data_IF_808527036188
#
_entry.id   IF_808527036188
#
_cell.length_a   1.000
_cell.length_b   1.000
_cell.length_c   1.000
_cell.angle_alpha   90.00
_cell.angle_beta   90.00
_cell.angle_gamma   90.00
#
_symmetry.space_group_name_H-M   'P 1'
#
loop_
_entity.id
_entity.type
_entity.pdbx_description
1 polymer ?
#
# COMPACT_ATOMS: atom_id res chain seq x y z
N UNK A 1 -15.15 -1.79 -7.67
CA UNK A 1 -14.64 -1.24 -8.64
C UNK A 1 -13.30 -1.92 -7.98
N UNK A 2 -12.32 -1.93 -9.07
CA UNK A 2 -11.30 -2.32 -9.04
C UNK A 2 -10.40 -2.98 -8.10
N UNK A 3 -10.19 -1.62 -7.45
CA UNK A 3 -9.20 -1.65 -6.35
C UNK A 3 -10.18 -2.28 -4.88
N UNK A 4 -11.33 -1.76 -4.55
CA UNK A 4 -12.21 -2.05 -3.91
C UNK A 4 -12.12 -4.09 -4.06
N UNK A 5 -13.06 -4.48 -5.35
CA UNK A 5 -12.82 -5.50 -5.24
C UNK A 5 -12.11 -6.91 -5.25
N UNK A 6 -10.69 -5.80 -5.56
CA UNK A 6 -9.42 -6.84 -5.37
C UNK A 6 -9.00 -6.90 -3.45
N UNK A 7 -9.60 -5.83 -2.68
CA UNK A 7 -9.67 -5.57 -1.77
C UNK A 7 -10.37 -6.84 -0.95
N UNK A 8 -11.53 -6.63 -1.27
CA UNK A 8 -12.60 -7.76 -1.19
C UNK A 8 -12.07 -9.45 -1.20
N UNK A 9 -11.44 -9.30 -2.38
CA UNK A 9 -10.73 -10.88 -2.40
C UNK A 9 -9.47 -11.33 -1.26
N UNK A 10 -9.14 -10.01 -1.19
CA UNK A 10 -7.76 -10.13 -0.40
C UNK A 10 -8.09 -10.56 1.09
N UNK A 11 -8.94 -9.80 2.08
CA UNK A 11 -9.47 -9.90 3.21
C UNK A 11 -10.54 -10.79 3.22
N UNK A 12 -11.14 -11.72 1.60
CA UNK A 12 -12.40 -12.76 2.08
C UNK A 12 -13.94 -12.19 2.10
N UNK A 13 -14.57 -12.80 2.10
CA UNK A 13 -16.22 -13.25 1.91
C UNK A 13 -16.83 -12.55 2.97
N UNK A 14 -16.63 -12.33 4.04
CA UNK A 14 -17.15 -11.78 5.98
C UNK A 14 -16.42 -10.76 5.75
N UNK A 15 -15.62 -9.75 5.06
CA UNK A 15 -15.25 -8.87 5.58
C UNK A 15 -16.14 -7.62 5.32
N UNK A 16 -16.16 -6.73 6.22
CA UNK A 16 -16.60 -5.61 6.24
C UNK A 16 -16.80 -4.88 5.53
N UNK A 17 -18.14 -3.87 4.95
CA UNK A 17 -17.94 -2.68 4.08
C UNK A 17 -16.87 -1.83 4.19
N UNK A 18 -16.94 -1.53 5.77
CA UNK A 18 -16.12 -0.55 6.10
C UNK A 18 -14.36 -1.06 6.34
N UNK A 19 -14.05 -2.52 6.72
CA UNK A 19 -12.72 -2.60 6.84
C UNK A 19 -12.44 -2.67 5.00
N UNK A 20 -13.30 -3.48 4.12
CA UNK A 20 -12.60 -3.06 2.75
C UNK A 20 -12.30 -1.54 2.34
N UNK A 21 -13.39 -0.57 2.64
CA UNK A 21 -12.86 0.70 2.49
C UNK A 21 -11.35 1.51 2.71
N UNK A 22 -11.36 1.07 4.27
CA UNK A 22 -10.74 1.28 5.21
C UNK A 22 -9.02 0.80 4.71
N UNK A 23 -9.36 -0.51 4.18
CA UNK A 23 -7.97 -0.86 3.16
C UNK A 23 -7.52 -0.25 2.16
N UNK A 24 -8.91 -0.39 1.04
CA UNK A 24 -8.63 0.24 0.03
C UNK A 24 -8.12 1.48 -0.17
N UNK A 25 -8.33 2.52 0.66
CA UNK A 25 -8.07 3.91 1.69
C UNK A 25 -6.68 3.75 1.69
N UNK A 26 -5.91 2.87 2.29
CA UNK A 26 -4.73 2.83 2.83
C UNK A 26 -4.07 2.60 1.73
N UNK A 27 -4.41 1.50 0.79
CA UNK A 27 -3.54 1.12 -0.17
C UNK A 27 -3.38 2.23 -1.50
N UNK A 28 -4.73 3.02 -1.45
CA UNK A 28 -4.94 3.79 -2.80
C UNK A 28 -3.72 5.09 -2.13
N UNK A 29 -4.05 5.21 -0.38
CA UNK A 29 -3.08 6.99 0.05
C UNK A 29 -1.65 6.44 -0.12
N UNK A 30 -1.33 5.09 0.22
CA UNK A 30 0.27 4.61 0.02
C UNK A 30 0.80 4.99 -1.48
N UNK A 31 0.26 4.26 -2.70
CA UNK A 31 0.41 4.02 -3.60
C UNK A 31 0.54 5.62 -4.31
N UNK A 32 -0.27 6.50 -4.16
CA UNK A 32 -0.42 8.29 -4.55
C UNK A 32 0.83 8.77 -4.09
N UNK A 33 0.72 8.62 -2.35
CA UNK A 33 2.22 9.12 -1.65
C UNK A 33 3.84 8.46 -2.38
N UNK A 34 3.26 7.56 -2.35
CA UNK A 34 5.10 6.75 -3.45
C UNK A 34 4.80 7.01 -5.03
N UNK A 35 3.61 7.41 -5.58
CA UNK A 35 4.05 7.86 -6.93
C UNK A 35 4.21 9.51 -6.77
N UNK A 36 3.70 10.48 -5.88
CA UNK A 36 4.65 11.72 -5.93
C UNK A 36 5.46 11.92 -5.34
N UNK A 37 6.38 11.00 -4.18
CA UNK A 37 7.60 11.42 -4.01
C UNK A 37 8.85 10.21 -5.03
N UNK A 38 8.05 9.93 -5.84
CA UNK A 38 9.40 9.10 -7.14
C UNK A 38 8.78 9.91 -8.44
N UNK A 39 7.69 10.29 -8.58
CA UNK A 39 7.56 11.61 -9.99
C UNK A 39 8.12 12.70 -9.94
N UNK A 40 7.81 13.78 -8.59
CA UNK A 40 8.15 15.32 -8.34
C UNK A 40 8.93 15.22 -7.05
N UNK A 41 9.51 14.33 -6.42
CA UNK A 41 9.75 14.05 -4.94
C UNK A 41 11.25 13.79 -4.85
N UNK A 42 11.51 14.70 -3.73
CA UNK A 42 12.98 14.53 -3.09
C UNK A 42 13.25 13.23 -2.43
N UNK A 43 12.93 11.96 -2.69
CA UNK A 43 12.70 10.65 -2.33
C UNK A 43 14.14 10.71 -2.36
N UNK A 44 14.50 9.91 -3.60
CA UNK A 44 16.51 9.92 -3.84
C UNK A 44 17.16 10.94 -3.35
N UNK A 45 16.77 11.92 -3.15
CA UNK A 45 17.68 12.91 -2.65
C UNK A 45 17.98 12.87 -1.16
N UNK A 46 16.70 12.26 -0.40
CA UNK A 46 16.75 11.73 0.75
C UNK A 46 16.81 10.47 1.21
N UNK A 47 17.12 9.53 0.78
CA UNK A 47 17.26 7.85 1.16
C UNK A 47 18.22 7.50 -0.10
N UNK A 48 19.05 8.18 -1.01
CA UNK A 48 19.96 7.46 -2.28
C UNK A 48 19.02 7.47 -3.55
N UNK A 49 19.89 6.99 -4.39
CA UNK A 49 19.84 6.49 -5.58
C UNK A 49 18.81 5.18 -5.75
N UNK A 50 17.70 4.71 -6.26
CA UNK A 50 17.06 3.76 -6.37
C UNK A 50 17.13 2.97 -7.43
N UNK A 51 18.01 2.16 -7.67
CA UNK A 51 18.54 1.72 -8.47
C UNK A 51 18.01 0.99 -9.81
N UNK A 52 16.32 0.34 -8.84
CA UNK A 52 15.35 -0.38 -9.32
C UNK A 52 14.28 0.11 -8.93
N UNK A 53 13.44 1.30 -9.49
CA UNK A 53 11.85 1.49 -8.70
C UNK A 53 11.33 0.67 -8.76
N UNK A 54 10.99 -0.35 -9.85
CA UNK A 54 9.83 -0.94 -9.63
C UNK A 54 10.24 -2.34 -8.49
N UNK A 55 11.29 -2.97 -8.70
CA UNK A 55 11.39 -3.61 -6.96
C UNK A 55 11.58 -2.98 -6.11
N UNK A 56 11.55 -1.70 -5.74
CA UNK A 56 11.32 -0.80 -4.48
C UNK A 56 10.07 -0.49 -4.47
N UNK A 57 8.98 -0.29 -5.32
CA UNK A 57 7.58 -0.16 -5.52
C UNK A 57 7.49 -1.64 -5.03
N UNK A 58 7.63 -2.48 -5.52
CA UNK A 58 7.36 -3.43 -4.69
C UNK A 58 7.57 -4.13 -3.31
N UNK A 59 8.87 -3.82 -2.62
CA UNK A 59 8.87 -4.19 -1.39
C UNK A 59 8.15 -3.06 -0.36
N UNK A 60 7.96 -1.46 -1.21
CA UNK A 60 7.33 -0.93 0.08
C UNK A 60 6.05 -1.25 -0.03
N UNK A 61 4.92 -1.59 -1.39
CA UNK A 61 3.74 -2.32 -1.04
C UNK A 61 3.97 -3.68 0.01
N UNK A 62 4.65 -4.54 -0.02
CA UNK A 62 4.98 -5.91 0.79
C UNK A 62 5.03 -5.33 2.30
N UNK A 63 5.74 -4.40 2.80
CA UNK A 63 6.02 -3.70 4.07
C UNK A 63 4.53 -3.63 4.67
N UNK A 64 3.84 -3.13 3.42
CA UNK A 64 2.40 -2.19 4.35
C UNK A 64 1.25 -3.47 4.27
N UNK A 65 1.79 -5.12 3.67
CA UNK A 65 0.77 -5.90 3.96
C UNK A 65 1.23 -6.80 5.19
N UNK A 66 2.49 -6.24 5.59
CA UNK A 66 3.90 -7.29 6.97
C UNK A 66 2.93 -6.69 8.30
N UNK A 67 2.65 -5.07 7.79
CA UNK A 67 2.28 -4.31 8.99
C UNK A 67 0.76 -4.80 9.90
N UNK A 68 0.43 -5.54 8.33
CA UNK A 68 -1.32 -5.73 9.03
C UNK A 68 -1.30 -7.36 9.91
N UNK A 69 -0.16 -7.84 9.95
CA UNK A 69 0.07 -9.08 10.96
C UNK A 69 0.11 -9.21 12.10
N UNK A 70 0.38 -8.12 12.46
CA UNK A 70 0.92 -7.71 13.64
C UNK A 70 -0.07 -7.18 14.52
N UNK A 71 -1.48 -6.65 14.07
CA UNK A 71 -2.49 -5.68 14.74
C UNK A 71 -2.84 -6.90 15.81
N UNK A 72 -3.15 -7.15 17.42
CA UNK A 72 -3.69 -7.87 17.91
C UNK A 72 -5.22 -7.28 18.19
N UNK A 73 -6.34 -8.40 17.84
CA UNK A 73 -7.79 -7.97 17.98
C UNK A 73 -7.81 -7.26 19.31
N UNK A 74 -7.94 -5.63 19.37
CA UNK A 74 -8.66 -5.47 21.28
C UNK A 74 -9.14 -4.55 20.80
#
# INVERSE_FOLDING_TARGET
GALVDHVQADLGPHASLTDIRVRATAMWSLAHGLATLLIDGPLEVKIGEIANRRAFVRAVGAQMMLDQSTRPII
#
